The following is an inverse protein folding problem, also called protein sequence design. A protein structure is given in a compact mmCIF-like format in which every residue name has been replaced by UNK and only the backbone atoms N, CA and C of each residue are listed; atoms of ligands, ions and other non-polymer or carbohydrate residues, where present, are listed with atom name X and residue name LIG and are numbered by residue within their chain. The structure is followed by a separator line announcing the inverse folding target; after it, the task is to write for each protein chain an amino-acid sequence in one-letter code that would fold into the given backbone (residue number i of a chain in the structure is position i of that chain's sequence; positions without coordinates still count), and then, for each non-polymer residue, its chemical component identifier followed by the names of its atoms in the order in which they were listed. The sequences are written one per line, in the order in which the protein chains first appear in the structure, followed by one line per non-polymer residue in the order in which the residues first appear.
data_IF_955144690841
#
_entry.id   IF_955144690841
#
_cell.length_a   1.000
_cell.length_b   1.000
_cell.length_c   1.000
_cell.angle_alpha   90.00
_cell.angle_beta   90.00
_cell.angle_gamma   90.00
#
_symmetry.space_group_name_H-M   'P 1'
#
loop_
_entity.id
_entity.type
_entity.pdbx_description
1 polymer ?
#
# COMPACT_ATOMS: atom_id res chain seq x y z
N UNK A 1 -14.64 19.00 1.14
CA UNK A 1 -15.22 17.66 1.13
C UNK A 1 -15.27 17.02 -0.10
N UNK A 2 -13.52 16.11 -0.30
CA UNK A 2 -13.88 15.32 -1.11
C UNK A 2 -14.18 13.82 -1.02
N UNK A 3 -15.10 13.23 -1.79
CA UNK A 3 -15.43 11.95 -1.96
C UNK A 3 -14.65 10.84 -1.21
N UNK A 4 -14.22 10.48 -0.30
CA UNK A 4 -13.48 9.49 0.75
C UNK A 4 -14.34 8.39 0.86
N UNK A 5 -13.62 7.27 0.52
CA UNK A 5 -14.32 5.82 0.63
C UNK A 5 -13.37 5.03 1.57
N UNK A 6 -13.48 4.12 2.14
CA UNK A 6 -12.61 3.15 3.21
C UNK A 6 -11.75 2.11 2.28
N UNK A 7 -11.99 2.63 1.13
CA UNK A 7 -11.06 1.60 0.18
C UNK A 7 -9.66 2.34 -0.54
N UNK A 8 -8.71 1.03 -0.68
CA UNK A 8 -6.97 1.99 -0.64
C UNK A 8 -7.19 3.13 -1.79
N UNK A 9 -7.61 3.35 -2.59
CA UNK A 9 -8.23 4.07 -4.28
C UNK A 9 -9.17 5.40 -3.80
N UNK A 10 -9.56 5.32 -3.00
CA UNK A 10 -10.86 5.82 -2.70
C UNK A 10 -10.57 7.24 -1.61
N UNK A 11 -9.04 7.93 -2.03
CA UNK A 11 -8.63 9.74 -1.42
C UNK A 11 -7.95 9.83 -3.03
N UNK A 12 -8.54 11.35 -2.83
CA UNK A 12 -7.83 12.20 -3.69
C UNK A 12 -5.88 11.94 -3.61
N UNK A 13 -5.48 11.97 -2.84
CA UNK A 13 -3.93 11.38 -2.53
C UNK A 13 -3.84 9.88 -3.22
N UNK A 14 -4.68 8.72 -3.22
CA UNK A 14 -4.31 7.75 -3.70
C UNK A 14 -4.33 7.74 -5.27
N UNK A 15 -5.03 8.71 -5.96
CA UNK A 15 -5.56 9.19 -7.38
C UNK A 15 -4.43 9.79 -7.67
N UNK A 16 -3.71 10.96 -7.04
CA UNK A 16 -2.53 11.72 -7.21
C UNK A 16 -1.32 10.77 -6.90
N UNK A 17 -1.21 9.81 -5.98
CA UNK A 17 -0.39 9.05 -6.25
C UNK A 17 -0.25 7.83 -7.57
N UNK A 18 -1.42 7.62 -7.93
CA UNK A 18 -1.41 6.69 -8.55
C UNK A 18 -0.99 7.56 -10.33
N UNK A 19 -1.46 8.71 -10.87
CA UNK A 19 -1.24 9.39 -11.70
C UNK A 19 0.46 9.78 -12.00
N UNK A 20 0.91 10.00 -10.39
CA UNK A 20 2.40 10.63 -10.02
C UNK A 20 3.34 9.08 -10.48
N UNK A 21 2.53 7.46 -10.24
CA UNK A 21 3.71 6.57 -10.61
C UNK A 21 3.60 6.30 -12.05
N UNK A 22 2.61 6.26 -12.77
CA UNK A 22 2.10 6.40 -14.24
C UNK A 22 2.99 6.99 -15.27
N UNK A 23 3.46 8.30 -14.75
CA UNK A 23 4.55 8.89 -15.40
C UNK A 23 5.97 8.54 -14.86
N UNK A 24 6.41 7.63 -14.14
CA UNK A 24 7.72 7.60 -14.04
C UNK A 24 8.04 5.89 -14.67
N UNK A 25 9.23 5.93 -14.97
CA UNK A 25 9.70 4.67 -15.23
C UNK A 25 9.70 3.46 -13.98
N UNK A 26 10.02 2.29 -14.23
CA UNK A 26 9.98 1.55 -13.36
C UNK A 26 10.98 1.48 -12.09
N UNK A 27 12.16 1.93 -12.58
CA UNK A 27 13.17 2.01 -11.34
C UNK A 27 12.68 3.48 -10.61
N UNK A 28 12.25 4.25 -11.15
CA UNK A 28 12.02 5.86 -10.64
C UNK A 28 10.36 5.76 -9.84
N UNK A 29 9.71 4.50 -9.69
CA UNK A 29 8.66 3.97 -9.45
C UNK A 29 9.01 3.80 -7.97
N UNK A 30 10.18 2.58 -8.13
CA UNK A 30 10.94 1.61 -7.00
C UNK A 30 11.47 2.48 -6.05
N UNK A 31 12.19 3.45 -6.23
CA UNK A 31 12.73 4.34 -5.33
C UNK A 31 11.74 5.64 -4.92
N UNK A 32 10.05 5.79 -5.47
CA UNK A 32 9.16 6.63 -4.83
C UNK A 32 8.53 6.28 -3.82
N UNK A 33 8.02 4.56 -3.80
CA UNK A 33 7.82 3.55 -3.50
C UNK A 33 9.07 3.62 -2.15
N UNK A 34 9.88 3.77 -1.79
CA UNK A 34 11.09 3.50 -0.95
C UNK A 34 10.87 4.46 -0.13
N UNK A 35 11.27 5.59 -0.80
CA UNK A 35 10.91 6.87 0.03
C UNK A 35 9.30 7.26 0.65
N UNK A 36 8.41 6.51 0.37
CA UNK A 36 6.92 6.55 0.73
C UNK A 36 7.47 5.86 2.13
N UNK A 37 7.31 4.85 1.79
CA UNK A 37 7.38 3.64 3.18
C UNK A 37 8.55 4.23 4.67
N UNK A 38 9.75 5.00 3.75
CA UNK A 38 10.92 5.47 4.68
C UNK A 38 9.88 6.71 5.89
N UNK A 39 9.04 7.54 4.57
CA UNK A 39 8.64 8.40 5.49
C UNK A 39 7.48 8.06 6.48
N UNK A 40 6.81 6.85 6.09
CA UNK A 40 5.70 6.43 6.49
C UNK A 40 6.11 6.03 8.38
N UNK A 41 7.40 5.70 8.38
CA UNK A 41 7.64 5.36 9.84
C UNK A 41 7.89 6.75 10.51
N UNK A 42 8.15 7.78 10.00
CA UNK A 42 8.46 9.23 10.78
C UNK A 42 7.08 9.96 10.44
N UNK A 43 5.74 9.34 10.49
CA UNK A 43 4.81 10.01 10.56
C UNK A 43 4.46 10.91 11.46
N UNK A 44 4.63 10.50 12.54
CA UNK A 44 4.53 11.39 14.38
C UNK A 44 5.53 12.66 13.91
N UNK A 45 6.12 13.05 12.60
CA UNK A 45 6.87 13.81 12.89
C UNK A 45 6.58 14.95 11.88
N UNK A 46 6.43 16.54 12.60
CA UNK A 46 5.72 17.55 12.02
C UNK A 46 6.44 17.77 10.15
N UNK A 47 7.59 17.92 10.52
CA UNK A 47 8.19 18.04 8.89
C UNK A 47 7.95 16.52 7.78
N UNK A 48 6.52 15.57 8.34
CA UNK A 48 6.24 14.86 6.54
C UNK A 48 5.31 15.25 5.87
N UNK A 49 5.03 15.54 5.23
CA UNK A 49 4.12 16.11 3.92
C UNK A 49 3.67 14.79 3.62
N UNK A 50 3.11 13.97 4.27
CA UNK A 50 2.59 12.38 3.71
C UNK A 50 0.88 12.06 4.78
N UNK A 51 0.48 12.28 3.83
CA UNK A 51 -1.41 11.23 4.71
C UNK A 51 -1.16 9.55 4.80
N UNK A 52 -1.56 9.36 6.10
CA UNK A 52 -1.53 7.69 6.40
C UNK A 52 -2.13 6.96 5.05
N UNK A 53 -3.57 7.56 4.35
CA UNK A 53 -4.37 7.11 3.22
C UNK A 53 -3.21 7.21 2.13
N UNK A 54 -2.52 7.64 1.56
CA UNK A 54 -1.38 7.88 0.42
C UNK A 54 -0.37 6.59 0.86
N UNK A 55 -0.18 6.03 2.29
CA UNK A 55 0.62 5.11 2.96
C UNK A 55 -0.15 3.76 2.24
N UNK A 56 -1.54 3.93 2.41
CA UNK A 56 -2.59 2.70 2.24
C UNK A 56 -2.32 2.37 0.66
N UNK A 57 -2.46 3.28 -0.27
CA UNK A 57 -2.67 3.51 -1.19
C UNK A 57 -1.38 2.80 -1.97
N UNK A 58 -0.01 2.82 -1.56
CA UNK A 58 1.10 2.84 -1.97
C UNK A 58 1.11 1.17 -1.83
N UNK A 59 1.03 0.87 -0.22
CA UNK A 59 1.02 -0.90 -0.34
C UNK A 59 -0.19 -1.38 -0.82
N UNK A 60 -1.07 -1.02 -1.17
CA UNK A 60 -2.07 -1.36 -2.31
C UNK A 60 -1.44 -1.93 -3.43
N UNK A 61 -0.83 -0.73 -4.45
CA UNK A 61 0.10 -1.04 -5.33
C UNK A 61 1.11 -1.63 -5.11
N UNK A 62 1.90 -1.98 -3.78
CA UNK A 62 2.91 -2.98 -3.95
C UNK A 62 2.17 -4.54 -3.94
N UNK A 63 1.19 -4.52 -3.15
CA UNK A 63 0.46 -5.75 -3.24
C UNK A 63 0.20 -6.72 -4.68
N UNK A 64 -0.47 -5.26 -5.68
CA UNK A 64 -0.90 -5.45 -7.06
C UNK A 64 0.29 -5.60 -7.93
N UNK A 65 1.59 -5.62 -7.27
CA UNK A 65 2.56 -5.33 -8.08
C UNK A 65 2.81 -6.91 -8.04
N UNK A 66 2.83 -7.60 -7.06
CA UNK A 66 3.02 -9.63 -6.81
C UNK A 66 2.59 -9.80 -7.60
N UNK A 67 3.23 -11.27 -8.04
CA UNK A 67 3.01 -11.77 -9.26
C UNK A 67 1.76 -13.05 -9.09
N UNK A 68 0.13 -12.48 -9.56
CA UNK A 68 -0.83 -13.10 -9.13
C UNK A 68 -1.65 -11.98 -7.87
N UNK A 69 -1.25 -10.84 -7.68
CA UNK A 69 -1.44 -10.14 -6.62
C UNK A 69 -3.18 -9.21 -6.93
N UNK A 70 -3.53 -9.31 -8.17
CA UNK A 70 -4.53 -8.33 -8.67
C UNK A 70 -5.64 -9.29 -9.01
N UNK A 71 -5.38 -11.00 -8.77
CA UNK A 71 -6.06 -11.78 -8.89
C UNK A 71 -6.95 -12.00 -7.33
N UNK A 72 -6.06 -12.03 -6.48
CA UNK A 72 -5.72 -11.71 -4.82
C UNK A 72 -6.57 -10.80 -4.44
N UNK A 73 -6.41 -9.69 -4.93
CA UNK A 73 -7.27 -8.67 -4.41
C UNK A 73 -8.70 -8.35 -4.93
N UNK A 74 -9.04 -9.33 -6.03
CA UNK A 74 -10.46 -8.67 -6.48
C UNK A 74 -10.75 -7.62 -6.73
N UNK A 75 -11.69 -7.14 -6.18
CA UNK A 75 -11.95 -5.70 -6.41
C UNK A 75 -11.43 -4.44 -6.34
N UNK A 76 -10.56 -4.72 -5.10
CA UNK A 76 -9.43 -3.65 -4.74
C UNK A 76 -8.68 -3.48 -5.87
N UNK A 77 -8.32 -4.13 -7.07
CA UNK A 77 -7.53 -4.55 -7.85
C UNK A 77 -8.27 -3.92 -8.64
N UNK A 78 -8.11 -1.91 -9.09
CA UNK A 78 -8.93 -1.38 -9.89
C UNK A 78 -7.74 -1.23 -11.49
N UNK A 79 -8.45 -1.26 -12.55
CA UNK A 79 -7.55 -0.80 -13.89
C UNK A 79 -6.71 0.07 -13.98
N UNK A 80 -7.15 1.46 -13.25
CA UNK A 80 -6.80 2.40 -12.91
C UNK A 80 -5.74 1.98 -12.07
N UNK A 81 -5.51 1.95 -10.58
CA UNK A 81 -4.69 1.47 -10.14
C UNK A 81 -2.91 0.63 -11.05
N UNK A 82 -4.00 -0.52 -11.75
CA UNK A 82 -2.78 -0.97 -12.55
C UNK A 82 -1.67 -0.06 -13.31
N UNK A 83 -2.02 0.63 -13.64
CA UNK A 83 -0.80 2.27 -14.42
C UNK A 83 0.52 2.28 -12.92
N UNK A 84 0.05 2.29 -11.96
CA UNK A 84 0.62 2.60 -10.89
C UNK A 84 1.57 1.12 -10.17
N UNK A 85 1.40 -0.30 -11.05
CA UNK A 85 2.71 -0.63 -10.55
C UNK A 85 3.90 -1.02 -11.09
N UNK A 86 4.83 -1.61 -9.92
CA UNK A 86 6.07 -2.16 -10.64
C UNK A 86 5.79 -3.08 -10.90
N UNK A 87 6.84 -3.49 -12.18
CA UNK A 87 6.85 -4.59 -12.64
C UNK A 87 8.27 -5.29 -12.19
N UNK A 88 8.75 -6.56 -11.57
CA UNK A 88 9.43 -7.44 -11.20
C UNK A 88 9.70 -6.53 -9.87
N UNK A 89 8.88 -7.18 -8.65
CA UNK A 89 9.04 -6.35 -7.28
C UNK A 89 9.97 -6.92 -6.62
N UNK A 90 10.66 -6.11 -6.05
CA UNK A 90 11.76 -6.82 -5.27
C UNK A 90 11.17 -7.38 -3.72
N UNK A 91 11.42 -8.39 -2.85
CA UNK A 91 10.60 -8.80 -2.10
C UNK A 91 11.16 -7.90 -0.69
N UNK A 92 12.29 -6.86 -0.81
CA UNK A 92 12.43 -6.01 0.19
C UNK A 92 11.64 -4.75 0.14
N UNK A 93 10.99 -4.24 -0.51
CA UNK A 93 9.74 -3.64 -1.09
C UNK A 93 8.48 -3.82 -0.19
N UNK A 94 8.27 -4.85 -1.37
CA UNK A 94 6.94 -5.62 -0.19
C UNK A 94 7.30 -5.84 1.21
N UNK A 95 8.29 -6.08 1.75
CA UNK A 95 8.56 -6.17 3.32
C UNK A 95 8.21 -4.58 4.17
N UNK A 96 9.34 -3.35 3.67
CA UNK A 96 8.71 -2.75 3.82
C UNK A 96 7.35 -2.13 3.62
N UNK A 97 6.34 -2.40 2.85
CA UNK A 97 4.67 -2.12 2.25
C UNK A 97 4.53 -2.53 3.61
N UNK A 98 4.82 -3.70 4.04
CA UNK A 98 4.20 -4.62 5.35
C UNK A 98 4.05 -3.62 6.64
N UNK A 99 5.61 -3.32 6.76
CA UNK A 99 6.26 -2.17 7.76
C UNK A 99 4.86 -1.40 7.81
N UNK A 100 5.12 -0.74 6.95
CA UNK A 100 4.04 0.59 6.77
C UNK A 100 3.08 0.31 7.42
N UNK A 101 2.42 -0.63 6.71
CA UNK A 101 0.99 -0.94 6.50
C UNK A 101 0.76 -1.06 8.38
N UNK A 102 1.83 -1.69 9.02
CA UNK A 102 1.26 -2.09 9.94
C UNK A 102 1.58 -0.63 11.33
N UNK A 103 2.35 0.49 10.70
CA UNK A 103 2.56 1.36 11.36
C UNK A 103 1.04 2.19 11.50
N UNK A 104 0.50 1.76 10.08
CA UNK A 104 -0.98 2.63 9.90
C UNK A 104 -2.27 1.77 10.64
N UNK A 105 -1.73 1.21 10.79
CA UNK A 105 -2.75 -0.10 11.59
C UNK A 105 -2.87 0.27 13.14
N UNK A 106 -2.58 0.91 13.53
CA UNK A 106 -2.48 1.21 15.43
C UNK A 106 -3.30 2.38 16.38
N UNK A 107 -4.26 2.07 16.71
CA UNK A 107 -4.76 3.32 17.74
C UNK A 107 -4.06 4.55 17.72
N UNK A 108 -4.27 6.05 16.90
CA UNK A 108 -3.86 7.18 17.23
C UNK A 108 -3.59 7.23 15.96
N UNK A 109 -3.49 6.46 14.84
CA UNK A 109 -3.17 6.65 13.75
C UNK A 109 -4.47 7.02 12.64
N UNK A 110 -4.45 8.52 12.66
CA UNK A 110 -5.83 8.95 11.60
C UNK A 110 -6.67 8.17 10.59
N UNK A 111 -5.83 7.41 9.84
CA UNK A 111 -6.55 6.37 8.80
C UNK A 111 -7.01 4.89 9.81
N UNK A 112 -6.32 4.40 11.00
CA UNK A 112 -7.20 3.22 11.75
C UNK A 112 -8.22 4.00 13.05
N UNK A 113 -8.34 4.90 13.01
CA UNK A 113 -9.19 5.74 14.10
C UNK A 113 -10.06 6.19 13.75
N UNK A 114 -10.08 6.45 11.69
CA UNK A 114 -11.08 6.36 11.32
C UNK A 114 -11.83 5.78 10.62
N UNK A 115 -11.45 4.75 10.23
CA UNK A 115 -11.53 3.84 9.31
C UNK A 115 -11.80 2.04 10.26
N UNK A 116 -10.95 2.48 11.04
CA UNK A 116 -10.66 0.33 11.47
C UNK A 116 -11.66 0.38 13.28
N UNK A 117 -11.51 1.58 13.44
CA UNK A 117 -11.40 1.52 14.91
C UNK A 117 -13.02 1.26 15.23
N UNK A 118 -13.84 1.95 14.51
CA UNK A 118 -15.68 2.27 14.96
C UNK A 118 -16.20 1.10 13.83
N UNK A 119 -15.30 0.10 13.12
CA UNK A 119 -15.61 -0.62 12.02
C UNK A 119 -14.59 -1.59 11.51
N UNK A 120 -13.88 -2.71 12.74
CA UNK A 120 -12.83 -3.30 12.39
C UNK A 120 -13.38 -4.47 11.59
N UNK A 121 -14.43 -4.74 11.24
CA UNK A 121 -15.05 -5.72 9.82
C UNK A 121 -15.09 -4.75 8.84
N UNK A 122 -14.84 -3.22 8.64
CA UNK A 122 -15.42 -2.63 7.34
C UNK A 122 -14.57 -2.72 6.59
N UNK A 123 -14.52 -2.52 5.14
CA UNK A 123 -13.95 -2.15 3.65
C UNK A 123 -12.50 -1.65 4.22
N UNK A 124 -12.41 -0.98 5.04
CA UNK A 124 -10.40 -0.80 5.00
C UNK A 124 -9.96 -1.75 6.08
N UNK A 125 -10.42 -2.70 6.68
CA UNK A 125 -9.79 -3.41 7.39
C UNK A 125 -10.00 -4.45 6.18
N UNK A 126 -11.07 -5.37 5.56
CA UNK A 126 -10.49 -6.12 4.47
C UNK A 126 -9.80 -6.14 3.48
N UNK A 127 -9.49 -4.84 3.30
CA UNK A 127 -8.70 -4.48 2.19
C UNK A 127 -7.46 -4.50 2.97
N UNK A 128 -7.08 -4.17 4.22
CA UNK A 128 -5.52 -3.83 4.42
C UNK A 128 -5.24 -5.89 5.03
N UNK A 129 -6.18 -6.30 5.26
CA UNK A 129 -5.78 -7.60 5.72
C UNK A 129 -5.62 -8.57 4.14
N UNK A 130 -6.50 -8.24 3.15
CA UNK A 130 -6.56 -8.78 1.73
C UNK A 130 -4.89 -8.55 1.26
N UNK A 131 -4.58 -7.03 1.61
CA UNK A 131 -3.19 -6.64 0.89
C UNK A 131 -1.94 -7.25 1.56
N UNK A 132 -2.29 -7.25 3.10
CA UNK A 132 -1.62 -7.89 4.13
C UNK A 132 -0.89 -9.26 3.80
N UNK A 133 -2.03 -10.15 3.60
CA UNK A 133 -1.80 -11.61 3.16
C UNK A 133 -1.14 -11.82 1.75
N UNK A 134 -1.54 -11.45 0.59
CA UNK A 134 -0.41 -11.00 -0.78
C UNK A 134 0.79 -10.69 -0.50
N UNK A 135 1.01 -9.70 -0.02
CA UNK A 135 2.38 -9.48 0.56
C UNK A 135 3.01 -10.27 1.25
N UNK A 136 2.37 -10.90 2.11
CA UNK A 136 3.50 -11.83 2.69
C UNK A 136 3.39 -12.93 2.41
N UNK A 137 2.81 -13.35 1.51
CA UNK A 137 2.99 -14.99 0.88
C UNK A 137 3.50 -15.10 -0.18
N UNK A 138 3.93 -13.37 -0.65
CA UNK A 138 5.10 -13.45 -1.59
C UNK A 138 6.84 -13.05 -0.95
N UNK A 139 6.65 -12.42 0.39
CA UNK A 139 7.71 -12.57 0.83
C UNK A 139 8.91 -13.76 1.26
N UNK A 140 7.79 -14.28 1.60
CA UNK A 140 7.49 -16.35 2.26
C UNK A 140 8.79 -16.90 1.12
N UNK A 141 7.59 -16.74 -0.14
CA UNK A 141 8.24 -17.83 -1.09
C UNK A 141 9.42 -17.47 -1.71
N UNK A 142 9.40 -16.12 -1.47
CA UNK A 142 10.77 -15.67 -1.86
C UNK A 142 12.35 -15.50 -1.01
N UNK A 143 12.14 -15.56 0.35
CA UNK A 143 12.80 -16.19 1.59
C UNK A 143 13.18 -17.98 0.63
N UNK A 144 12.09 -18.82 0.72
CA UNK A 144 12.39 -20.23 0.65
C UNK A 144 13.38 -20.39 -1.16
N UNK A 145 12.91 -19.73 -1.56
CA UNK A 145 13.76 -19.44 -3.11
C UNK A 145 15.39 -19.26 -3.24
N UNK A 146 15.66 -18.46 -2.07
CA UNK A 146 17.21 -17.92 -2.09
C UNK A 146 17.83 -19.07 -0.74
N UNK A 147 16.93 -19.80 -0.28
CA UNK A 147 17.56 -21.22 0.41
C UNK A 147 17.92 -22.27 0.09
N UNK A 148 17.39 -22.59 -1.08
CA UNK A 148 17.67 -23.92 -1.92
C UNK A 148 18.48 -24.04 -3.07
#
# INVERSE_FOLDING_TARGET
MGTWGPGPFDSDGARDLIDFMAQRSPDERRHAFHGIFADAMRLSDDDVDLHPSDVIAAVALIAMSVPGGPEQLGEIATEKAAAGIVAGLDPQLATEALVALAAMSVPGNDWYDTWIEDDPEGEAAQSAQAVTEVLRVFVSESDGRRAG
#
